data_IF_010485007217
#
_entry.id   IF_010485007217
#
_cell.length_a   1.000
_cell.length_b   1.000
_cell.length_c   1.000
_cell.angle_alpha   90.00
_cell.angle_beta   90.00
_cell.angle_gamma   90.00
#
_symmetry.space_group_name_H-M   'P 1'
#
loop_
_entity.id
_entity.type
_entity.pdbx_description
1 polymer ?
#
# COMPACT_ATOMS: atom_id res chain seq x y z
N UNK A 1 -5.00 62.43 -2.25
CA UNK A 1 -5.24 61.32 -4.05
C UNK A 1 -4.98 60.20 -3.87
N UNK A 2 -4.22 59.22 -3.68
CA UNK A 2 -4.37 58.24 -3.75
C UNK A 2 -5.98 57.07 -2.89
N UNK A 3 -6.12 57.61 -1.87
CA UNK A 3 -6.71 57.39 -1.30
C UNK A 3 -8.17 57.51 -1.07
N UNK A 4 -8.15 59.06 -1.52
CA UNK A 4 -9.69 59.47 -2.56
C UNK A 4 -9.92 58.87 -3.28
N UNK A 5 -8.40 58.55 -4.25
CA UNK A 5 -8.99 57.70 -5.65
C UNK A 5 -10.03 56.63 -5.60
N UNK A 6 -9.11 55.48 -4.65
CA UNK A 6 -9.70 54.33 -3.88
C UNK A 6 -11.24 54.42 -3.47
N UNK A 7 -11.29 55.36 -2.69
CA UNK A 7 -12.73 56.05 -1.91
C UNK A 7 -13.86 55.78 -2.95
N UNK A 8 -13.10 56.81 -4.40
CA UNK A 8 -14.47 56.64 -4.78
C UNK A 8 -14.37 55.88 -6.14
N UNK A 9 -13.47 54.47 -6.20
CA UNK A 9 -13.64 53.65 -6.64
C UNK A 9 -14.75 52.79 -6.27
N UNK A 10 -14.58 52.33 -4.75
CA UNK A 10 -15.45 51.90 -4.16
C UNK A 10 -16.69 52.52 -4.06
N UNK A 11 -17.14 53.71 -4.38
CA UNK A 11 -18.14 53.94 -4.65
C UNK A 11 -18.82 53.64 -5.58
N UNK A 12 -18.10 53.63 -6.90
CA UNK A 12 -18.31 53.79 -8.41
C UNK A 12 -18.74 52.07 -8.04
N UNK A 13 -18.03 51.21 -8.03
CA UNK A 13 -18.52 49.89 -7.85
C UNK A 13 -20.04 49.85 -7.31
N UNK A 14 -20.17 50.24 -6.09
CA UNK A 14 -21.31 50.20 -4.94
C UNK A 14 -22.45 50.81 -5.52
N UNK A 15 -22.27 51.68 -6.79
CA UNK A 15 -23.42 52.62 -7.32
C UNK A 15 -23.72 51.21 -8.87
N UNK A 16 -23.15 50.28 -9.06
CA UNK A 16 -23.63 49.68 -10.24
C UNK A 16 -23.05 48.06 -9.99
N UNK A 17 -24.07 47.78 -7.82
CA UNK A 17 -23.93 46.85 -7.90
C UNK A 17 -24.04 45.69 -8.74
N UNK A 18 -24.91 45.63 -10.21
CA UNK A 18 -25.33 44.25 -10.37
C UNK A 18 -24.25 44.37 -11.88
N UNK A 19 -23.33 45.26 -12.55
CA UNK A 19 -22.53 44.86 -13.33
C UNK A 19 -21.29 44.44 -12.57
N UNK A 20 -20.74 44.85 -11.08
CA UNK A 20 -19.78 44.52 -10.59
C UNK A 20 -19.94 43.42 -9.64
N UNK A 21 -20.61 42.85 -9.62
CA UNK A 21 -21.18 41.73 -9.11
C UNK A 21 -20.99 40.37 -9.94
N UNK A 22 -21.70 40.58 -11.10
CA UNK A 22 -21.51 39.89 -12.29
C UNK A 22 -20.35 39.60 -13.22
N UNK A 23 -19.28 40.97 -12.88
CA UNK A 23 -18.04 40.74 -13.72
C UNK A 23 -17.14 39.92 -12.62
N UNK A 24 -17.43 40.40 -11.26
CA UNK A 24 -16.72 39.47 -9.83
C UNK A 24 -16.58 37.57 -9.89
N UNK A 25 -17.77 37.65 -10.37
CA UNK A 25 -18.70 36.20 -10.17
C UNK A 25 -17.87 35.37 -11.38
N UNK A 26 -17.84 36.11 -12.91
CA UNK A 26 -16.98 35.38 -13.84
C UNK A 26 -15.63 35.26 -13.92
N UNK A 27 -14.46 35.98 -13.10
CA UNK A 27 -13.36 36.17 -12.54
C UNK A 27 -13.12 34.78 -11.67
N UNK A 28 -14.22 34.89 -10.67
CA UNK A 28 -13.90 34.17 -9.56
C UNK A 28 -13.99 32.03 -10.13
N UNK A 29 -15.74 32.25 -10.68
CA UNK A 29 -15.68 31.18 -11.51
C UNK A 29 -14.47 30.48 -11.95
N UNK A 30 -14.09 31.10 -13.76
CA UNK A 30 -12.67 31.60 -14.56
C UNK A 30 -11.91 30.54 -13.29
N UNK A 31 -11.00 31.80 -12.18
CA UNK A 31 -9.70 31.52 -11.48
C UNK A 31 -9.88 29.80 -11.05
N UNK A 32 -11.15 29.90 -10.27
CA UNK A 32 -11.48 28.67 -9.20
C UNK A 32 -11.67 27.27 -10.56
N UNK A 33 -12.08 27.39 -11.36
CA UNK A 33 -12.15 26.40 -12.35
C UNK A 33 -10.89 25.72 -13.27
N UNK A 34 -10.21 26.81 -13.21
CA UNK A 34 -8.34 26.33 -13.23
C UNK A 34 -7.77 25.51 -12.42
N UNK A 35 -8.20 26.21 -11.47
CA UNK A 35 -7.50 25.99 -10.21
C UNK A 35 -8.33 24.50 -9.87
N UNK A 36 -9.10 24.20 -9.70
CA UNK A 36 -10.20 23.57 -9.59
C UNK A 36 -9.11 21.56 -10.70
N UNK A 37 -9.24 22.31 -12.00
CA UNK A 37 -8.36 20.85 -13.04
C UNK A 37 -6.72 20.91 -13.03
N UNK A 38 -6.34 22.07 -12.61
CA UNK A 38 -4.70 21.80 -12.45
C UNK A 38 -4.48 20.64 -11.12
N UNK A 39 -4.93 21.14 -9.69
CA UNK A 39 -5.17 20.04 -8.72
C UNK A 39 -5.48 19.07 -9.02
N UNK A 40 -6.47 18.90 -9.11
CA UNK A 40 -6.97 17.02 -9.65
C UNK A 40 -5.86 16.67 -10.47
N UNK A 41 -6.00 17.34 -11.86
CA UNK A 41 -5.43 16.42 -12.62
C UNK A 41 -3.30 16.18 -11.86
N UNK A 42 -2.95 16.68 -11.37
CA UNK A 42 -1.95 16.98 -10.51
C UNK A 42 -1.87 15.85 -9.41
N UNK A 43 -2.70 15.79 -8.59
CA UNK A 43 -3.35 14.82 -7.84
C UNK A 43 -3.54 13.38 -8.59
N UNK A 44 -4.16 13.52 -9.41
CA UNK A 44 -4.74 12.32 -10.36
C UNK A 44 -2.98 11.43 -10.71
N UNK A 45 -2.40 12.14 -11.53
CA UNK A 45 -0.75 11.83 -11.95
C UNK A 45 -0.16 11.32 -10.28
N UNK A 46 0.52 12.27 -8.98
CA UNK A 46 0.66 11.93 -8.15
C UNK A 46 0.47 10.45 -7.79
N UNK A 47 -0.98 10.02 -7.68
CA UNK A 47 -2.21 9.18 -7.07
C UNK A 47 -1.66 7.95 -8.16
N UNK A 48 -1.62 8.21 -9.16
CA UNK A 48 -0.68 7.16 -10.15
C UNK A 48 0.07 6.24 -10.02
N UNK A 49 1.19 7.52 -10.12
CA UNK A 49 2.66 7.53 -9.77
C UNK A 49 2.67 6.73 -8.50
N UNK A 50 2.46 7.10 -7.21
CA UNK A 50 2.18 6.07 -5.87
C UNK A 50 2.15 4.76 -6.47
N UNK A 51 1.06 4.61 -6.97
CA UNK A 51 0.30 3.38 -7.22
C UNK A 51 1.66 2.22 -7.62
N UNK A 52 2.13 3.16 -8.67
CA UNK A 52 3.01 2.38 -9.91
C UNK A 52 4.30 2.26 -8.92
N UNK A 53 4.53 3.25 -8.33
CA UNK A 53 6.11 2.96 -7.63
C UNK A 53 5.82 2.10 -5.96
N UNK A 54 5.08 1.87 -5.35
CA UNK A 54 4.49 1.15 -4.21
C UNK A 54 3.95 -0.70 -4.85
N UNK A 55 4.37 -0.33 -6.14
CA UNK A 55 3.64 -1.53 -6.77
C UNK A 55 5.30 -1.93 -7.38
N UNK A 56 6.60 -1.69 -6.65
CA UNK A 56 7.66 -2.00 -6.85
C UNK A 56 7.89 -1.87 -8.87
N UNK A 57 8.30 -0.59 -8.97
CA UNK A 57 9.45 -0.75 -9.86
C UNK A 57 10.59 -1.48 -10.26
N UNK A 58 11.20 -2.14 -9.04
CA UNK A 58 11.90 -2.83 -9.32
C UNK A 58 12.34 -4.59 -8.79
N UNK A 59 10.73 -4.55 -9.20
CA UNK A 59 10.21 -6.63 -8.81
C UNK A 59 9.85 -7.22 -10.13
N UNK A 60 10.67 -8.15 -10.02
CA UNK A 60 10.22 -9.34 -11.26
C UNK A 60 9.77 -10.38 -10.55
N UNK A 61 8.57 -10.07 -10.48
CA UNK A 61 7.78 -11.88 -10.41
C UNK A 61 7.95 -12.83 -10.79
N UNK A 62 8.26 -14.12 -10.58
CA UNK A 62 8.81 -15.23 -11.67
C UNK A 62 7.41 -16.72 -10.66
N UNK A 63 6.44 -16.77 -12.11
CA UNK A 63 5.68 -18.03 -11.71
C UNK A 63 5.97 -19.19 -12.14
N UNK A 64 5.81 -20.00 -11.97
CA UNK A 64 6.48 -21.43 -12.57
C UNK A 64 5.13 -21.69 -13.65
N UNK A 65 5.45 -21.78 -14.80
CA UNK A 65 4.45 -22.08 -15.92
C UNK A 65 3.77 -23.55 -15.37
N UNK A 66 2.67 -23.98 -15.52
CA UNK A 66 1.80 -25.15 -14.94
C UNK A 66 2.10 -25.98 -16.19
N UNK A 67 2.72 -27.11 -16.10
CA UNK A 67 3.48 -28.28 -16.54
C UNK A 67 2.58 -29.81 -15.80
N UNK A 68 2.29 -30.81 -16.45
CA UNK A 68 2.06 -31.57 -15.59
C UNK A 68 3.33 -32.15 -14.29
N UNK A 69 4.91 -32.03 -15.50
CA UNK A 69 6.16 -31.97 -14.55
C UNK A 69 6.62 -30.69 -14.07
N UNK A 70 5.79 -30.49 -12.67
CA UNK A 70 6.58 -29.55 -11.74
C UNK A 70 7.48 -29.76 -11.48
N UNK A 71 8.25 -29.66 -11.91
CA UNK A 71 9.72 -29.81 -11.27
C UNK A 71 10.04 -28.84 -9.71
N UNK A 72 10.37 -29.48 -8.98
CA UNK A 72 10.87 -28.57 -7.39
C UNK A 72 11.98 -27.78 -8.10
N UNK A 73 12.55 -26.90 -9.31
CA UNK A 73 13.25 -26.22 -9.59
C UNK A 73 13.02 -24.76 -8.77
N UNK A 74 11.80 -24.30 -8.77
CA UNK A 74 11.50 -23.22 -7.68
C UNK A 74 12.15 -23.63 -6.08
N UNK A 75 13.19 -23.63 -5.99
CA UNK A 75 13.47 -23.82 -4.49
C UNK A 75 14.45 -22.77 -3.93
N UNK A 76 14.72 -22.39 -2.59
CA UNK A 76 15.72 -21.19 -1.90
C UNK A 76 16.98 -21.65 -2.88
N UNK A 77 17.50 -22.80 -2.75
CA UNK A 77 18.95 -22.76 -3.77
C UNK A 77 18.63 -22.02 -4.82
N UNK A 78 17.55 -21.79 -5.53
CA UNK A 78 17.52 -21.49 -6.87
C UNK A 78 17.77 -20.12 -7.20
N UNK A 79 16.82 -19.30 -5.74
CA UNK A 79 17.60 -17.85 -5.41
C UNK A 79 18.64 -17.52 -5.75
N UNK A 80 19.29 -18.55 -4.44
CA UNK A 80 20.70 -17.89 -4.48
C UNK A 80 21.46 -18.05 -5.32
N UNK A 81 21.44 -18.94 -6.55
CA UNK A 81 22.26 -19.13 -8.04
C UNK A 81 21.59 -18.57 -8.66
N UNK A 82 20.56 -17.76 -8.99
CA UNK A 82 20.18 -16.49 -9.53
C UNK A 82 20.81 -15.29 -8.89
N UNK A 83 20.90 -14.78 -7.58
CA UNK A 83 21.89 -13.84 -7.32
C UNK A 83 23.25 -14.24 -7.42
N UNK A 84 23.61 -15.03 -8.09
CA UNK A 84 25.20 -15.19 -8.26
C UNK A 84 25.32 -15.38 -9.34
N UNK A 85 24.11 -15.23 -10.60
CA UNK A 85 24.64 -15.65 -11.96
C UNK A 85 24.07 -14.04 -12.38
N UNK A 86 23.56 -13.38 -11.80
CA UNK A 86 22.83 -11.95 -12.55
C UNK A 86 22.83 -11.25 -11.87
N UNK A 87 24.11 -10.01 -12.42
CA UNK A 87 24.54 -8.95 -11.80
C UNK A 87 23.35 -7.89 -11.47
N UNK A 88 23.13 -7.48 -10.63
CA UNK A 88 21.83 -6.18 -10.12
C UNK A 88 21.10 -6.52 -9.60
N UNK A 89 20.94 -8.10 -8.95
CA UNK A 89 19.71 -8.53 -8.13
C UNK A 89 19.95 -8.21 -6.97
N UNK A 90 19.15 -7.34 -6.05
CA UNK A 90 19.50 -6.73 -4.55
C UNK A 90 18.85 -8.24 -3.88
N UNK A 91 18.29 -8.83 -3.84
CA UNK A 91 17.30 -9.90 -3.14
C UNK A 91 16.32 -10.65 -3.98
N UNK A 92 16.19 -12.14 -3.37
CA UNK A 92 15.43 -13.11 -4.00
C UNK A 92 14.35 -13.51 -3.20
N UNK A 93 13.08 -13.30 -2.96
CA UNK A 93 12.22 -13.73 -2.28
C UNK A 93 11.16 -15.06 -2.76
N UNK A 94 11.38 -15.87 -2.34
CA UNK A 94 10.89 -17.37 -2.87
C UNK A 94 9.44 -16.75 -1.84
N UNK A 95 8.35 -16.84 -2.19
CA UNK A 95 6.81 -16.97 -2.31
C UNK A 95 5.97 -18.01 -2.28
N UNK A 96 5.34 -18.95 -1.25
CA UNK A 96 4.27 -20.00 -1.50
C UNK A 96 2.85 -19.77 -1.02
N UNK A 97 2.09 -19.53 -1.68
CA UNK A 97 0.89 -19.21 -1.10
C UNK A 97 -0.29 -19.95 -1.39
N UNK A 98 -0.99 -20.58 -0.08
CA UNK A 98 -1.83 -21.22 0.22
C UNK A 98 -3.39 -20.79 0.60
N UNK A 99 -4.53 -21.46 0.42
CA UNK A 99 -5.27 -20.93 1.21
C UNK A 99 -5.99 -22.16 2.20
N UNK A 100 -6.09 -21.36 3.43
CA UNK A 100 -6.30 -21.93 4.90
C UNK A 100 -7.15 -21.26 5.54
N UNK A 101 -8.11 -22.48 6.50
CA UNK A 101 -8.94 -22.24 7.59
C UNK A 101 -8.35 -21.86 8.56
N UNK A 102 -8.34 -20.65 9.12
CA UNK A 102 -7.48 -20.17 10.51
C UNK A 102 -8.92 -20.07 11.73
N UNK A 103 -8.73 -20.54 12.41
CA UNK A 103 -9.75 -20.90 13.58
C UNK A 103 -9.19 -20.76 14.74
N UNK A 104 -9.39 -19.74 15.79
CA UNK A 104 -9.40 -19.33 17.18
C UNK A 104 -10.50 -19.48 18.10
N UNK A 105 -10.55 -20.60 18.92
CA UNK A 105 -11.37 -20.92 19.50
C UNK A 105 -12.94 -21.27 18.80
N UNK A 106 -14.10 -20.55 18.55
CA UNK A 106 -15.02 -21.12 17.76
C UNK A 106 -15.27 -20.01 16.76
N UNK A 107 -13.93 -19.06 16.97
CA UNK A 107 -13.93 -18.52 15.14
C UNK A 107 -13.00 -18.54 14.39
N UNK A 108 -13.93 -18.99 13.30
CA UNK A 108 -12.74 -19.29 11.70
C UNK A 108 -13.24 -18.14 10.49
N UNK A 109 -12.07 -18.28 10.04
CA UNK A 109 -12.00 -17.43 8.49
C UNK A 109 -11.23 -17.74 7.83
N UNK A 110 -11.39 -18.43 6.53
CA UNK A 110 -10.67 -18.12 5.16
C UNK A 110 -9.36 -17.74 4.96
N UNK A 111 -8.49 -17.97 4.98
CA UNK A 111 -7.17 -16.59 4.74
C UNK A 111 -6.45 -17.26 3.75
N UNK A 112 -5.72 -16.42 2.93
CA UNK A 112 -4.43 -16.92 2.34
C UNK A 112 -3.25 -16.96 3.43
N UNK A 113 -2.70 -18.08 3.34
CA UNK A 113 -1.61 -18.29 4.54
C UNK A 113 -0.20 -18.10 3.33
N UNK A 114 0.57 -17.47 3.43
CA UNK A 114 1.76 -17.07 2.59
C UNK A 114 3.26 -17.44 3.26
N UNK A 115 4.21 -18.25 3.00
CA UNK A 115 5.21 -18.41 3.39
C UNK A 115 5.84 -17.84 2.90
N UNK A 116 6.79 -16.96 3.89
CA UNK A 116 8.01 -16.01 2.99
C UNK A 116 9.15 -16.17 4.01
N UNK A 117 9.92 -15.56 3.71
CA UNK A 117 11.25 -15.17 4.12
C UNK A 117 11.05 -14.29 5.27
N UNK A 118 12.33 -14.02 6.65
CA UNK A 118 12.26 -13.09 7.85
C UNK A 118 12.51 -11.98 7.18
N UNK A 119 13.49 -11.90 5.90
CA UNK A 119 13.41 -10.21 4.84
C UNK A 119 12.27 -9.91 4.29
N UNK A 120 11.13 -10.44 4.07
CA UNK A 120 9.88 -10.16 3.29
C UNK A 120 9.46 -8.83 3.53
N UNK A 121 9.25 -8.35 4.73
CA UNK A 121 8.59 -7.47 5.61
C UNK A 121 9.56 -6.23 5.25
N UNK A 122 11.06 -6.07 5.28
CA UNK A 122 11.70 -5.29 4.94
C UNK A 122 12.32 -4.74 3.87
N UNK A 123 11.94 -5.68 2.88
CA UNK A 123 12.16 -5.40 0.79
C UNK A 123 10.55 -4.68 0.77
N UNK A 124 9.57 -5.24 1.52
CA UNK A 124 8.11 -4.50 0.56
C UNK A 124 7.86 -3.53 1.78
N UNK A 125 8.32 -3.27 2.50
CA UNK A 125 8.57 -2.11 4.00
C UNK A 125 7.43 -2.23 4.30
N UNK A 126 7.49 -3.27 4.76
CA UNK A 126 5.77 -3.39 5.80
C UNK A 126 6.07 -3.49 7.10
N UNK A 127 5.34 -2.06 7.80
CA UNK A 127 5.28 -2.29 8.98
C UNK A 127 4.37 -2.74 9.76
N UNK A 128 4.99 -3.29 11.18
CA UNK A 128 3.89 -4.06 12.18
C UNK A 128 3.50 -2.92 12.78
N UNK A 129 2.28 -3.18 13.18
CA UNK A 129 1.40 -2.31 14.17
C UNK A 129 1.78 -2.64 15.79
N UNK A 130 1.93 -3.78 15.93
CA UNK A 130 1.90 -4.47 17.39
C UNK A 130 3.17 -6.39 16.91
N UNK A 131 3.99 -6.37 17.49
CA UNK A 131 4.84 -7.24 17.62
C UNK A 131 6.09 -6.56 17.11
N UNK A 132 6.49 -7.89 16.06
CA UNK A 132 7.48 -7.99 15.42
C UNK A 132 7.50 -8.88 14.39
N UNK A 133 8.13 -8.79 12.94
CA UNK A 133 8.25 -9.77 12.05
C UNK A 133 9.05 -10.82 12.50
N UNK A 134 9.16 -11.84 11.99
CA UNK A 134 9.70 -13.11 12.60
C UNK A 134 10.63 -13.31 11.55
N UNK A 135 12.26 -13.77 12.56
CA UNK A 135 13.40 -13.41 12.31
C UNK A 135 14.27 -14.73 11.44
N UNK A 136 15.45 -14.60 11.17
CA UNK A 136 15.89 -15.61 10.37
C UNK A 136 16.42 -17.00 11.66
N UNK A 137 16.57 -16.69 12.61
CA UNK A 137 16.77 -17.37 13.93
C UNK A 137 15.19 -18.23 14.00
N UNK A 138 14.23 -17.85 14.30
CA UNK A 138 13.04 -18.51 13.87
C UNK A 138 12.83 -19.69 13.01
N UNK A 139 13.30 -18.83 11.88
CA UNK A 139 13.21 -20.02 10.73
C UNK A 139 14.23 -21.33 11.12
N UNK A 140 15.45 -20.77 11.23
CA UNK A 140 16.52 -22.15 11.63
C UNK A 140 15.97 -22.73 12.65
N UNK A 141 15.10 -22.57 13.94
CA UNK A 141 14.67 -23.04 14.60
C UNK A 141 13.39 -23.71 14.78
N UNK A 142 12.62 -23.69 13.52
CA UNK A 142 11.34 -24.30 12.78
C UNK A 142 10.53 -23.78 13.91
N UNK A 143 10.45 -22.32 14.34
CA UNK A 143 9.37 -22.14 15.47
C UNK A 143 8.25 -21.98 14.34
N UNK A 144 7.18 -22.11 15.01
CA UNK A 144 5.64 -21.75 14.83
C UNK A 144 5.20 -20.57 14.68
N UNK A 145 5.77 -20.06 14.23
CA UNK A 145 5.16 -18.22 14.56
C UNK A 145 4.63 -17.89 13.14
N UNK A 146 3.55 -16.27 13.15
CA UNK A 146 2.96 -16.74 12.18
C UNK A 146 2.55 -14.98 12.37
N UNK A 147 2.44 -13.99 11.33
CA UNK A 147 2.26 -12.65 11.14
C UNK A 147 0.84 -12.42 10.83
N UNK A 148 -0.10 -11.85 11.80
CA UNK A 148 -1.60 -11.74 10.78
C UNK A 148 -1.87 -10.61 10.44
N UNK A 149 -2.50 -10.32 9.56
CA UNK A 149 -2.96 -9.10 8.21
C UNK A 149 -3.67 -8.37 9.28
N UNK A 150 -3.93 -7.14 8.82
CA UNK A 150 -4.89 -6.10 10.22
C UNK A 150 -6.18 -6.76 9.59
N UNK A 151 -6.74 -7.19 9.12
CA UNK A 151 -8.11 -7.69 8.73
C UNK A 151 -8.49 -8.83 9.21
N UNK A 152 -7.46 -10.08 9.26
CA UNK A 152 -7.35 -10.94 9.73
C UNK A 152 -7.00 -10.97 11.45
N UNK A 153 -6.89 -10.10 12.02
CA UNK A 153 -6.46 -10.08 13.18
C UNK A 153 -7.84 -9.44 14.08
N UNK A 154 -8.29 -8.49 13.14
CA UNK A 154 -9.40 -7.85 13.91
C UNK A 154 -10.50 -8.71 14.30
N UNK A 155 -11.09 -9.92 13.28
CA UNK A 155 -12.11 -10.86 13.05
C UNK A 155 -11.64 -11.78 13.82
N UNK A 156 -10.26 -12.15 14.27
CA UNK A 156 -9.97 -13.35 15.01
C UNK A 156 -10.40 -12.80 16.33
N UNK A 157 -9.51 -11.58 16.68
CA UNK A 157 -9.02 -10.64 18.18
C UNK A 157 -9.79 -9.22 18.28
N UNK A 158 -11.05 -9.25 18.10
CA UNK A 158 -11.82 -8.02 17.96
C UNK A 158 -11.08 -6.60 19.31
N UNK A 159 -10.85 -7.87 20.20
CA UNK A 159 -10.08 -6.97 21.46
C UNK A 159 -8.72 -6.93 21.88
N UNK A 160 -8.36 -7.17 20.53
CA UNK A 160 -6.69 -6.84 20.21
C UNK A 160 -5.64 -7.15 21.17
N UNK A 161 -5.74 -7.93 21.52
CA UNK A 161 -5.10 -9.77 21.95
C UNK A 161 -4.22 -10.76 21.70
N UNK A 162 -3.97 -10.05 20.15
CA UNK A 162 -3.42 -11.35 19.38
C UNK A 162 -1.82 -12.25 19.44
N UNK A 163 -1.20 -10.89 20.12
CA UNK A 163 0.31 -11.24 20.50
C UNK A 163 0.44 -12.85 21.23
N UNK A 164 1.39 -13.64 21.10
CA UNK A 164 1.48 -15.03 21.91
C UNK A 164 0.22 -15.79 22.09
N UNK A 165 -0.81 -15.71 21.40
CA UNK A 165 -1.72 -16.57 21.40
C UNK A 165 -2.11 -17.61 20.26
N UNK A 166 -2.19 -18.73 20.59
CA UNK A 166 -2.23 -19.92 19.37
C UNK A 166 -3.16 -19.82 18.34
N UNK A 167 -2.99 -20.03 17.21
CA UNK A 167 -4.12 -20.30 16.58
C UNK A 167 -4.07 -21.73 15.54
N UNK A 168 -5.16 -22.50 15.16
CA UNK A 168 -4.53 -23.55 14.14
C UNK A 168 -5.50 -23.09 13.04
N UNK A 169 -4.24 -23.74 11.66
CA UNK A 169 -4.65 -23.41 10.68
C UNK A 169 -4.68 -24.72 10.13
N UNK A 170 -5.81 -24.68 9.42
CA UNK A 170 -6.56 -26.32 8.76
C UNK A 170 -5.97 -26.15 6.82
N UNK A 171 -5.63 -26.37 6.50
CA UNK A 171 -4.78 -27.10 5.04
C UNK A 171 -6.26 -28.00 4.50
#
# INVERSE_FOLDING_TARGET
>A
MVWENIKLAFKAMNTSKMRTLLSLLGIVIGVASVIAILTLGESATNSITQTIVESGLEMVTIFPVRSEKSSNEFTENFGERLMESVDNIKTVLPVNSSNALIRVGQKSINATVTGVLSTYADVLDYTTEVGSFFTQNDNLANRQVVVLGSTVAEELFPGGDALGKYISIFR
#
